data_IF_677145642475
#
_entry.id   IF_677145642475
#
_cell.length_a   1.000
_cell.length_b   1.000
_cell.length_c   1.000
_cell.angle_alpha   90.00
_cell.angle_beta   90.00
_cell.angle_gamma   90.00
#
_symmetry.space_group_name_H-M   'P 1'
#
loop_
_entity.id
_entity.type
_entity.pdbx_description
1 polymer ?
#
# COMPACT_ATOMS: atom_id res chain seq x y z
N UNK A 1 18.92 -5.26 -0.76
CA UNK A 1 17.60 -4.60 0.04
C UNK A 1 16.63 -4.28 -0.03
N UNK A 2 15.68 -4.74 0.55
CA UNK A 2 13.95 -4.08 -0.11
C UNK A 2 13.67 -2.61 -0.18
N UNK A 3 13.05 -2.36 -1.00
CA UNK A 3 12.69 -0.87 -1.28
C UNK A 3 11.74 -1.25 -0.60
N UNK A 4 11.00 -1.51 0.12
CA UNK A 4 9.97 -1.35 1.42
C UNK A 4 10.39 -0.98 2.75
N UNK A 5 11.63 -0.75 3.03
CA UNK A 5 12.08 -0.73 4.52
C UNK A 5 11.96 0.23 5.27
N UNK A 6 12.20 1.38 4.12
CA UNK A 6 12.32 2.92 4.63
C UNK A 6 11.24 3.28 3.46
N UNK A 7 10.40 3.10 2.80
CA UNK A 7 9.07 3.90 2.54
C UNK A 7 8.23 4.54 3.43
N UNK A 8 7.82 4.12 4.59
CA UNK A 8 7.06 4.98 5.31
C UNK A 8 7.62 5.53 6.38
N UNK A 9 9.21 5.18 6.51
CA UNK A 9 9.69 6.14 8.03
C UNK A 9 10.13 7.70 7.82
N UNK A 10 10.29 8.78 5.95
CA UNK A 10 10.32 9.66 5.60
C UNK A 10 8.86 10.32 6.05
N UNK A 11 7.98 10.01 6.09
CA UNK A 11 7.38 10.77 6.54
C UNK A 11 6.35 10.30 8.02
N UNK A 12 6.96 8.95 8.91
CA UNK A 12 6.99 8.64 9.90
C UNK A 12 5.47 7.38 9.50
N UNK A 13 5.38 7.16 8.58
CA UNK A 13 4.04 6.07 8.01
C UNK A 13 4.85 4.48 8.33
N UNK A 14 3.74 3.98 8.77
CA UNK A 14 3.85 2.06 8.69
C UNK A 14 3.63 1.76 7.22
N UNK A 15 4.53 1.17 7.04
CA UNK A 15 4.30 0.27 5.89
C UNK A 15 3.56 -1.31 6.41
N UNK A 16 2.07 -1.14 5.47
CA UNK A 16 1.56 -1.88 5.89
C UNK A 16 1.57 -3.40 4.81
N UNK A 17 2.04 -3.04 3.44
CA UNK A 17 2.40 -3.83 2.25
C UNK A 17 2.82 -3.26 1.03
N UNK A 18 3.45 -3.80 0.23
CA UNK A 18 3.33 -3.31 -1.33
C UNK A 18 4.11 -4.31 -2.09
N UNK A 19 3.99 -4.08 -3.75
CA UNK A 19 4.76 -4.93 -4.45
C UNK A 19 5.39 -4.00 -5.71
N UNK A 20 6.68 -4.36 -5.97
CA UNK A 20 7.87 -4.16 -6.54
C UNK A 20 7.67 -4.91 -7.99
N UNK A 21 7.28 -4.13 -9.03
CA UNK A 21 7.34 -4.58 -10.68
C UNK A 21 8.62 -5.46 -10.83
N UNK A 22 10.07 -4.40 -10.57
CA UNK A 22 11.33 -4.38 -10.88
C UNK A 22 11.74 -5.51 -10.52
N UNK A 23 11.45 -6.73 -9.13
CA UNK A 23 12.13 -8.05 -8.73
C UNK A 23 10.73 -8.37 -8.32
N UNK A 24 9.73 -8.20 -9.10
CA UNK A 24 8.72 -8.91 -8.29
C UNK A 24 8.23 -9.77 -7.40
N UNK A 25 8.49 -9.03 -6.36
CA UNK A 25 8.27 -9.19 -5.25
C UNK A 25 7.06 -8.75 -4.58
N UNK A 26 6.31 -9.11 -3.48
CA UNK A 26 5.68 -8.74 -2.62
C UNK A 26 5.59 -8.78 -1.56
N UNK A 27 5.17 -7.84 -0.28
CA UNK A 27 5.84 -7.37 1.08
C UNK A 27 4.40 -7.60 1.83
N UNK A 28 4.52 -8.17 3.25
CA UNK A 28 3.61 -7.93 3.76
C UNK A 28 4.19 -7.69 5.47
N UNK A 29 3.96 -6.51 5.83
CA UNK A 29 4.51 -6.93 7.09
C UNK A 29 4.04 -7.42 8.19
N UNK A 30 4.45 -7.89 9.07
CA UNK A 30 4.24 -9.09 10.19
C UNK A 30 3.75 -8.43 11.09
N UNK A 31 3.81 -6.99 11.41
CA UNK A 31 3.08 -6.19 12.62
C UNK A 31 1.57 -6.51 12.07
N UNK A 32 1.14 -6.71 10.98
CA UNK A 32 -0.42 -6.61 11.13
C UNK A 32 -0.42 -8.21 10.50
N UNK A 33 0.11 -9.34 11.48
CA UNK A 33 -0.26 -10.41 11.04
C UNK A 33 -1.41 -10.80 10.72
N UNK A 34 -1.76 -10.36 12.45
CA UNK A 34 -3.16 -10.34 12.93
C UNK A 34 -4.75 -10.12 11.73
N UNK A 35 -4.53 -9.60 11.03
CA UNK A 35 -5.34 -9.35 9.88
C UNK A 35 -6.19 -10.73 9.46
N UNK A 36 -7.32 -10.61 8.98
CA UNK A 36 -7.60 -11.89 8.54
C UNK A 36 -7.16 -12.11 7.09
N UNK A 37 -7.48 -13.67 7.08
CA UNK A 37 -6.55 -13.97 5.69
C UNK A 37 -7.26 -13.12 4.67
N UNK A 38 -8.73 -13.42 4.64
CA UNK A 38 -8.95 -12.47 3.35
C UNK A 38 -8.97 -11.47 3.20
N UNK A 39 -8.71 -10.63 4.17
CA UNK A 39 -7.82 -9.18 4.26
C UNK A 39 -6.57 -9.15 3.44
N UNK A 40 -5.94 -10.28 3.92
CA UNK A 40 -4.53 -10.31 3.30
C UNK A 40 -4.56 -10.24 1.93
N UNK A 41 -4.83 -11.55 1.66
CA UNK A 41 -5.22 -11.75 0.11
C UNK A 41 -5.66 -10.64 -0.36
N UNK A 42 -6.75 -10.01 -0.61
CA UNK A 42 -7.28 -8.88 -0.82
C UNK A 42 -6.11 -7.68 -1.39
N UNK A 43 -5.35 -7.45 -0.33
CA UNK A 43 -4.26 -6.54 -0.76
C UNK A 43 -3.09 -6.86 -1.31
N UNK A 44 -3.02 -8.47 -1.43
CA UNK A 44 -2.15 -8.82 -2.09
C UNK A 44 -2.16 -8.58 -3.38
N UNK A 45 -3.52 -9.45 -3.65
CA UNK A 45 -3.85 -9.50 -5.11
C UNK A 45 -4.22 -7.64 -6.32
N UNK A 46 -4.97 -7.10 -4.61
CA UNK A 46 -4.65 -5.50 -5.10
C UNK A 46 -3.45 -4.33 -5.35
N UNK A 47 -2.20 -5.36 -4.89
CA UNK A 47 -0.90 -4.87 -5.30
C UNK A 47 -0.10 -5.26 -6.29
N UNK A 48 -0.36 -6.33 -6.25
CA UNK A 48 0.15 -7.28 -7.56
C UNK A 48 -0.95 -6.95 -8.83
N UNK A 49 -1.62 -6.56 -9.00
CA UNK A 49 -2.46 -6.46 -9.74
C UNK A 49 -2.47 -4.73 -10.22
N UNK A 50 -2.21 -4.44 -9.45
CA UNK A 50 -1.59 -2.19 -9.64
C UNK A 50 -0.34 -2.81 -10.41
N UNK A 51 0.74 -3.44 -9.86
CA UNK A 51 1.89 -3.02 -10.37
C UNK A 51 2.06 -3.72 -11.80
N UNK A 52 1.29 -4.97 -11.88
CA UNK A 52 0.79 -5.85 -13.26
C UNK A 52 0.65 -4.62 -14.70
N UNK A 53 0.02 -4.17 -14.29
CA UNK A 53 -1.22 -2.93 -15.19
C UNK A 53 -0.27 -1.83 -15.21
N UNK A 54 0.43 -0.98 -13.96
CA UNK A 54 1.20 0.21 -14.35
C UNK A 54 2.28 0.01 -13.94
N UNK A 55 3.50 -1.02 -14.23
CA UNK A 55 4.44 -1.56 -13.41
C UNK A 55 5.18 -0.28 -12.17
N UNK A 56 6.29 -0.05 -11.81
CA UNK A 56 6.81 0.25 -10.46
C UNK A 56 6.87 -0.33 -9.26
N UNK A 57 6.70 0.73 -8.05
CA UNK A 57 6.51 0.20 -7.31
C UNK A 57 5.11 0.59 -6.41
N UNK A 58 4.13 -0.06 -5.50
CA UNK A 58 2.99 0.52 -4.99
C UNK A 58 3.43 0.16 -3.15
N UNK A 59 2.95 0.90 -2.59
CA UNK A 59 3.22 0.55 -0.76
C UNK A 59 2.11 1.16 -0.20
N UNK A 60 1.05 0.37 0.24
CA UNK A 60 -0.04 0.77 1.39
C UNK A 60 0.70 1.16 2.95
N UNK A 61 0.81 2.31 3.17
CA UNK A 61 1.11 2.89 4.05
C UNK A 61 -0.14 3.63 5.35
N UNK A 62 0.36 3.53 6.49
CA UNK A 62 -0.98 4.27 7.87
C UNK A 62 -0.15 5.38 7.80
N UNK A 63 -0.29 7.12 7.67
CA UNK A 63 0.01 7.65 8.46
C UNK A 63 0.43 7.47 9.68
N UNK A 64 1.01 8.62 10.64
CA UNK A 64 0.98 8.69 12.08
C UNK A 64 -0.43 9.17 12.79
N UNK A 65 -1.61 9.91 11.68
CA UNK A 65 -2.84 9.90 12.32
C UNK A 65 -3.50 8.85 11.85
N UNK A 66 -3.31 7.53 11.53
CA UNK A 66 -3.92 6.37 10.84
C UNK A 66 -4.51 6.55 9.59
N UNK A 67 -4.45 7.76 8.61
CA UNK A 67 -4.93 7.86 7.52
C UNK A 67 -4.37 7.04 6.84
N UNK A 68 -4.73 5.94 5.49
CA UNK A 68 -4.20 5.16 4.86
C UNK A 68 -3.83 5.68 3.60
N UNK A 69 -2.71 5.62 3.22
CA UNK A 69 -2.15 6.06 1.71
C UNK A 69 -1.25 5.31 0.77
N UNK A 70 -1.99 4.96 -0.65
CA UNK A 70 -1.65 4.26 -1.81
C UNK A 70 -0.23 5.29 -2.23
N UNK A 71 1.00 4.93 -1.83
CA UNK A 71 1.96 5.23 -2.93
C UNK A 71 2.80 4.97 -3.33
N UNK A 72 3.19 5.31 -4.92
CA UNK A 72 3.43 4.86 -6.06
C UNK A 72 4.86 5.51 -6.45
N UNK A 73 5.72 4.67 -7.14
CA UNK A 73 6.79 5.04 -7.27
C UNK A 73 7.63 4.40 -8.66
N UNK A 74 8.40 4.65 -9.27
CA UNK A 74 8.67 4.52 -10.58
C UNK A 74 10.35 4.64 -10.03
N UNK A 75 11.73 3.63 -11.16
CA UNK A 75 12.88 4.14 -11.02
C UNK A 75 13.35 5.17 -12.12
N UNK A 76 13.94 6.07 -11.93
CA UNK A 76 14.35 7.27 -12.47
C UNK A 76 14.62 6.71 -13.84
N UNK A 77 15.19 5.59 -14.34
CA UNK A 77 15.29 4.95 -15.62
C UNK A 77 14.39 4.46 -16.35
N UNK A 78 12.81 4.46 -15.79
CA UNK A 78 11.83 4.08 -15.97
C UNK A 78 10.88 4.65 -17.12
N UNK A 79 11.55 4.53 -18.29
CA UNK A 79 10.63 5.75 -19.54
C UNK A 79 9.61 5.14 -20.27
N UNK A 80 8.82 3.69 -19.56
CA UNK A 80 7.69 3.29 -20.06
C UNK A 80 6.80 3.52 -18.97
N UNK A 81 6.78 4.37 -17.66
CA UNK A 81 6.52 4.36 -16.30
C UNK A 81 5.60 5.26 -16.92
N UNK A 82 3.91 5.59 -17.15
CA UNK A 82 2.91 6.63 -17.21
C UNK A 82 2.62 6.95 -16.15
N UNK A 83 2.93 7.86 -15.56
CA UNK A 83 2.41 8.60 -14.45
C UNK A 83 0.81 9.16 -14.40
N UNK A 84 0.31 9.00 -15.69
CA UNK A 84 -0.95 9.95 -15.72
C UNK A 84 -1.85 8.41 -15.68
N UNK A 85 -1.39 7.14 -16.32
CA UNK A 85 -2.08 5.92 -15.92
C UNK A 85 -2.36 5.80 -14.91
N UNK A 86 -0.97 5.77 -14.03
CA UNK A 86 -0.66 5.61 -12.67
C UNK A 86 -1.97 5.96 -11.88
N UNK A 87 -1.59 7.78 -12.05
CA UNK A 87 -2.53 8.18 -10.75
C UNK A 87 -3.85 7.78 -11.30
N UNK A 88 -4.19 7.21 -12.87
CA UNK A 88 -6.03 7.00 -12.70
C UNK A 88 -5.87 5.60 -12.37
N UNK A 89 -5.24 4.84 -12.08
CA UNK A 89 -5.10 3.26 -11.74
C UNK A 89 -5.32 3.73 -10.20
N UNK A 90 -4.43 4.73 -9.38
CA UNK A 90 -4.37 5.06 -7.85
C UNK A 90 -6.30 5.20 -7.39
N UNK A 91 -6.79 6.62 -8.30
CA UNK A 91 -7.97 7.23 -8.35
C UNK A 91 -9.34 5.66 -7.64
N UNK A 92 -8.66 4.94 -9.17
CA UNK A 92 -10.00 4.03 -9.26
C UNK A 92 -9.85 2.98 -8.27
N UNK A 93 -8.31 2.15 -7.56
CA UNK A 93 -8.50 1.73 -6.53
C UNK A 93 -9.18 2.17 -5.47
N UNK A 94 -9.20 3.35 -4.76
CA UNK A 94 -9.53 4.28 -3.87
C UNK A 94 -10.93 4.42 -4.08
N UNK A 95 -11.61 4.16 -4.91
CA UNK A 95 -12.90 3.91 -5.46
C UNK A 95 -13.76 2.80 -4.87
N UNK A 96 -12.98 1.77 -5.52
CA UNK A 96 -13.35 0.32 -5.97
C UNK A 96 -13.20 -0.32 -4.33
N UNK A 97 -11.79 -0.07 -3.66
CA UNK A 97 -11.51 -0.61 -2.18
C UNK A 97 -11.87 0.33 -1.15
N UNK A 98 -12.61 0.94 -1.14
CA UNK A 98 -13.08 2.46 -0.22
C UNK A 98 -13.34 1.56 1.09
N UNK A 99 -14.29 0.27 0.96
CA UNK A 99 -14.37 -0.08 2.06
C UNK A 99 -13.56 -0.42 2.72
N UNK A 100 -12.78 -1.07 2.27
CA UNK A 100 -11.72 -2.28 2.94
C UNK A 100 -10.45 -1.25 3.27
N UNK A 101 -10.25 0.01 2.50
CA UNK A 101 -9.49 1.43 2.96
C UNK A 101 -9.72 1.93 4.46
N UNK A 102 -11.41 2.25 4.42
CA UNK A 102 -12.11 2.44 5.80
C UNK A 102 -11.51 1.67 6.93
N UNK A 103 -11.96 0.78 6.56
CA UNK A 103 -11.84 -0.16 7.99
C UNK A 103 -10.38 -0.79 8.59
N UNK A 104 -9.48 -1.00 7.16
CA UNK A 104 -8.10 -0.39 7.72
C UNK A 104 -7.89 0.41 8.59
N UNK A 105 -8.12 1.86 8.51
CA UNK A 105 -7.79 3.12 8.73
C UNK A 105 -8.42 2.86 10.30
N UNK A 106 -9.70 1.98 10.29
CA UNK A 106 -10.26 1.88 11.72
C UNK A 106 -9.30 0.70 12.64
N UNK A 107 -9.08 -0.36 11.96
CA UNK A 107 -8.41 -1.22 12.59
C UNK A 107 -7.10 -0.49 13.53
N UNK A 108 -6.08 0.51 12.30
CA UNK A 108 -5.00 1.03 12.80
C UNK A 108 -5.30 1.92 13.86
N UNK A 109 -6.05 2.96 13.75
CA UNK A 109 -6.47 3.67 15.04
C UNK A 109 -6.89 3.33 16.22
N UNK A 110 -7.43 1.99 16.14
CA UNK A 110 -8.01 1.75 17.50
C UNK A 110 -6.89 0.59 18.01
N UNK A 111 -6.20 -0.46 17.23
CA UNK A 111 -5.46 -0.72 17.71
C UNK A 111 -4.04 -0.69 17.92
N UNK A 112 -3.37 0.35 17.20
CA UNK A 112 -2.08 0.92 17.18
C UNK A 112 -2.21 2.40 17.83
N UNK A 113 -2.96 3.19 17.83
CA UNK A 113 -3.29 4.99 18.22
C UNK A 113 -4.39 4.53 19.17
N UNK A 114 -4.55 3.45 19.66
CA UNK A 114 -5.29 3.51 20.95
C UNK A 114 -6.95 4.52 21.04
N UNK A 115 -7.11 4.80 20.16
CA UNK A 115 -8.49 5.23 20.14
C UNK A 115 -9.33 4.74 20.73
N UNK A 116 -10.49 5.11 21.19
CA UNK A 116 -11.58 4.75 21.72
C UNK A 116 -12.64 4.80 20.54
N UNK A 117 -13.86 3.45 20.58
CA UNK A 117 -14.68 3.91 19.16
C UNK A 117 -16.32 4.80 20.09
#
# INVERSE_FOLDING_TARGET
MSGFENEGKDLGADVLCGANSYNEKYYFNDKFANLPEAVKDELHVMCVLYTEECGGILTVEFLPDGTLILRTRADDYDFYYDEINAGLAISRLREEKKDLLEKLELYYRVLFLKEEL
#
